data_IF_633794613340
#
_entry.id   IF_633794613340
#
_cell.length_a   1.000
_cell.length_b   1.000
_cell.length_c   1.000
_cell.angle_alpha   90.00
_cell.angle_beta   90.00
_cell.angle_gamma   90.00
#
_symmetry.space_group_name_H-M   'P 1'
#
loop_
_entity.id
_entity.type
_entity.pdbx_description
1 polymer ?
#
# COMPACT_ATOMS: atom_id res chain seq x y z
N UNK A 1 16.70 -44.59 14.48
CA UNK A 1 16.18 -43.02 15.37
C UNK A 1 15.56 -41.88 13.56
N UNK A 2 14.62 -42.41 12.66
CA UNK A 2 14.75 -41.80 11.90
C UNK A 2 13.75 -40.75 11.93
N UNK A 3 14.76 -39.50 11.60
CA UNK A 3 13.88 -38.09 11.09
C UNK A 3 12.95 -37.70 10.55
N UNK A 4 11.58 -37.48 11.01
CA UNK A 4 10.43 -37.21 9.76
C UNK A 4 11.01 -36.55 8.62
N UNK A 5 10.39 -36.99 7.40
CA UNK A 5 10.40 -36.19 6.04
C UNK A 5 9.66 -34.94 6.56
N UNK A 6 10.38 -33.59 5.79
CA UNK A 6 9.27 -32.91 5.59
C UNK A 6 8.76 -32.82 4.60
N UNK A 7 7.07 -32.58 4.93
CA UNK A 7 6.47 -32.15 3.90
C UNK A 7 6.35 -30.98 2.62
N UNK A 8 6.52 -31.46 1.47
CA UNK A 8 6.87 -30.16 0.89
C UNK A 8 5.17 -28.85 1.07
N UNK A 9 5.79 -27.57 1.04
CA UNK A 9 4.48 -26.76 1.24
C UNK A 9 4.02 -26.75 -0.15
N UNK A 10 2.55 -26.51 -0.17
CA UNK A 10 2.10 -26.41 -1.88
C UNK A 10 2.44 -24.87 -2.43
N UNK A 11 2.89 -25.02 -3.34
CA UNK A 11 3.14 -23.55 -3.93
C UNK A 11 1.95 -23.16 -4.16
N UNK A 12 1.76 -21.46 -3.41
CA UNK A 12 0.37 -20.91 -3.95
C UNK A 12 1.00 -20.21 -5.38
N UNK A 13 -0.29 -20.57 -6.23
CA UNK A 13 -0.45 -20.22 -7.77
C UNK A 13 -1.18 -18.88 -7.33
N UNK A 14 -0.80 -17.76 -7.32
CA UNK A 14 -1.81 -16.40 -7.50
C UNK A 14 -2.09 -16.03 -8.85
N UNK A 15 -3.42 -16.96 -9.08
CA UNK A 15 -3.63 -16.79 -10.46
C UNK A 15 -4.96 -15.28 -9.97
N UNK A 16 -4.31 -14.57 -10.88
CA UNK A 16 -4.60 -12.98 -11.04
C UNK A 16 -5.48 -12.98 -12.42
N UNK A 17 -6.36 -13.69 -12.57
CA UNK A 17 -7.31 -13.59 -13.89
C UNK A 17 -8.38 -13.53 -13.44
N UNK A 18 -9.25 -13.12 -12.15
CA UNK A 18 -10.99 -12.78 -12.46
C UNK A 18 -10.99 -11.11 -12.42
N UNK A 19 -11.41 -11.19 -13.37
CA UNK A 19 -11.81 -9.87 -13.93
C UNK A 19 -12.37 -9.27 -12.56
N UNK A 20 -12.07 -7.64 -12.33
CA UNK A 20 -12.83 -6.55 -11.52
C UNK A 20 -14.56 -6.53 -11.54
N UNK A 21 -14.75 -6.93 -13.20
CA UNK A 21 -16.40 -6.90 -13.25
C UNK A 21 -17.25 -7.66 -12.97
N UNK A 22 -16.92 -8.95 -12.19
CA UNK A 22 -17.81 -9.41 -11.60
C UNK A 22 -17.83 -9.34 -10.55
N UNK A 23 -17.27 -8.04 -9.69
CA UNK A 23 -17.07 -7.60 -8.46
C UNK A 23 -18.24 -6.82 -8.55
N UNK A 24 -18.60 -5.96 -9.06
CA UNK A 24 -19.78 -4.71 -9.03
C UNK A 24 -21.29 -5.24 -10.23
N UNK A 25 -21.17 -6.18 -10.41
CA UNK A 25 -22.08 -6.88 -10.68
C UNK A 25 -23.38 -7.74 -9.26
N UNK A 26 -22.88 -8.14 -8.51
CA UNK A 26 -23.46 -9.58 -7.65
C UNK A 26 -23.74 -8.64 -6.17
N UNK A 27 -23.46 -7.59 -5.66
CA UNK A 27 -22.63 -7.52 -3.95
C UNK A 27 -23.17 -6.29 -3.35
N UNK A 28 -24.18 -5.40 -4.27
CA UNK A 28 -24.66 -4.09 -3.25
C UNK A 28 -25.61 -4.16 -4.05
N UNK A 29 -26.85 -4.94 -3.02
CA UNK A 29 -28.41 -4.88 -3.36
C UNK A 29 -28.77 -4.46 -1.85
N UNK A 30 -28.96 -3.01 -2.17
CA UNK A 30 -30.45 -2.76 -1.15
C UNK A 30 -31.19 -3.80 -1.06
N UNK A 31 -31.80 -3.70 0.19
CA UNK A 31 -32.63 -4.62 0.08
C UNK A 31 -34.02 -4.63 0.09
N UNK A 32 -35.12 -4.69 -0.45
CA UNK A 32 -35.81 -4.95 -1.33
C UNK A 32 -37.23 -4.29 -0.17
N UNK A 33 -37.16 -5.02 1.00
CA UNK A 33 -38.20 -4.61 1.40
C UNK A 33 -38.13 -3.90 2.91
N UNK A 34 -36.37 -3.05 2.16
CA UNK A 34 -36.18 -1.85 3.06
C UNK A 34 -36.55 -0.62 3.34
N UNK A 35 -37.56 -0.06 3.76
CA UNK A 35 -37.23 1.76 3.92
C UNK A 35 -37.58 2.41 4.82
N UNK A 36 -36.08 3.16 4.50
CA UNK A 36 -36.23 3.91 6.09
C UNK A 36 -36.49 5.87 6.02
N UNK A 37 -36.96 6.22 6.61
CA UNK A 37 -37.65 7.70 6.34
C UNK A 37 -36.77 8.23 7.37
N UNK A 38 -36.10 9.95 7.13
CA UNK A 38 -36.22 10.27 8.15
C UNK A 38 -36.93 11.87 7.81
N UNK A 39 -37.49 11.96 9.43
CA UNK A 39 -37.98 13.18 9.10
C UNK A 39 -37.85 13.76 10.28
N UNK A 40 -37.68 15.00 10.29
CA UNK A 40 -37.50 16.02 11.24
C UNK A 40 -36.77 15.93 12.52
N UNK A 41 -35.56 15.11 11.81
CA UNK A 41 -34.11 14.68 12.59
C UNK A 41 -34.72 12.92 13.32
N UNK A 42 -35.85 12.34 13.12
CA UNK A 42 -36.42 11.17 13.48
C UNK A 42 -36.08 9.88 12.37
N UNK A 43 -35.52 9.03 12.63
CA UNK A 43 -35.25 7.69 11.71
C UNK A 43 -36.71 6.78 11.91
N UNK A 44 -37.39 6.37 11.34
CA UNK A 44 -38.60 5.15 11.25
C UNK A 44 -38.28 4.33 10.27
N UNK A 45 -38.73 3.39 10.59
CA UNK A 45 -38.51 1.93 9.35
C UNK A 45 -39.91 0.90 9.58
N UNK A 46 -40.09 0.51 8.09
CA UNK A 46 -41.06 -0.35 7.85
C UNK A 46 -41.05 -2.14 8.40
N UNK A 47 -39.68 -2.08 8.55
CA UNK A 47 -39.14 -3.83 9.04
C UNK A 47 -39.07 -4.17 10.51
N UNK A 48 -38.37 -5.21 11.19
CA UNK A 48 -38.41 -5.88 12.32
C UNK A 48 -37.13 -4.99 12.83
N UNK A 49 -37.18 -4.58 13.79
CA UNK A 49 -35.72 -3.93 14.60
C UNK A 49 -35.19 -4.95 15.59
N UNK A 50 -34.34 -4.90 15.37
CA UNK A 50 -32.98 -4.87 14.95
C UNK A 50 -33.03 -4.81 13.46
N UNK A 51 -32.58 -4.23 12.57
CA UNK A 51 -32.37 -4.63 11.32
C UNK A 51 -31.24 -4.81 11.03
N UNK A 52 -30.37 -5.87 10.83
CA UNK A 52 -28.63 -6.34 10.90
C UNK A 52 -28.50 -6.28 9.17
N UNK A 53 -27.46 -5.82 8.33
CA UNK A 53 -26.43 -5.69 7.21
C UNK A 53 -25.17 -6.36 7.56
N UNK A 54 -24.95 -7.91 7.82
CA UNK A 54 -23.84 -8.80 7.88
C UNK A 54 -22.72 -8.24 6.99
N UNK A 55 -21.83 -8.26 7.65
CA UNK A 55 -20.29 -8.01 6.89
C UNK A 55 -20.19 -9.16 6.26
N UNK A 56 -20.44 -10.74 6.56
CA UNK A 56 -20.61 -12.07 5.89
C UNK A 56 -20.91 -11.80 4.37
N UNK A 57 -21.85 -11.41 4.21
CA UNK A 57 -22.83 -11.24 3.33
C UNK A 57 -22.40 -10.59 2.07
N UNK A 58 -21.13 -9.84 2.91
CA UNK A 58 -20.46 -9.31 1.79
C UNK A 58 -18.33 -10.22 1.51
N UNK A 59 -18.29 -11.07 2.50
CA UNK A 59 -17.53 -12.00 2.67
C UNK A 59 -16.45 -11.81 1.80
N UNK A 60 -17.42 -12.21 0.53
CA UNK A 60 -16.30 -12.55 -1.03
C UNK A 60 -15.00 -10.99 -1.23
N UNK A 61 -15.86 -9.82 -0.41
CA UNK A 61 -15.01 -8.55 -0.57
C UNK A 61 -14.04 -8.58 0.11
N UNK A 62 -14.48 -8.84 1.74
CA UNK A 62 -13.80 -8.66 2.83
C UNK A 62 -12.40 -9.77 3.13
N UNK A 63 -12.49 -11.10 2.37
CA UNK A 63 -11.62 -11.86 2.96
C UNK A 63 -10.29 -11.74 1.46
N UNK A 64 -10.84 -10.93 0.38
CA UNK A 64 -9.84 -10.30 -0.39
C UNK A 64 -9.36 -8.87 -0.27
N UNK A 65 -9.59 -8.18 0.32
CA UNK A 65 -9.28 -6.92 1.00
C UNK A 65 -8.57 -7.42 2.31
N UNK A 66 -8.11 -8.36 2.95
CA UNK A 66 -6.94 -8.21 3.90
C UNK A 66 -5.48 -8.14 3.79
N UNK A 67 -5.56 -6.82 3.51
CA UNK A 67 -4.11 -6.51 3.31
C UNK A 67 -3.29 -6.77 4.76
N UNK A 68 -2.06 -7.47 4.30
CA UNK A 68 -1.16 -8.00 5.29
C UNK A 68 -0.99 -7.23 6.10
N UNK A 69 -1.15 -6.71 7.49
CA UNK A 69 -0.41 -6.38 8.35
C UNK A 69 -1.44 -4.78 9.14
N UNK A 70 -2.88 -4.91 8.39
CA UNK A 70 -3.31 -4.01 9.05
C UNK A 70 -4.94 -5.04 10.10
N UNK A 71 -4.45 -4.24 11.73
CA UNK A 71 -5.24 -5.29 12.04
C UNK A 71 -6.47 -4.19 12.36
N UNK A 72 -8.02 -5.07 11.85
CA UNK A 72 -9.19 -4.69 11.91
C UNK A 72 -9.73 -5.61 12.89
N UNK A 73 -10.55 -4.44 13.75
CA UNK A 73 -11.28 -5.33 15.19
C UNK A 73 -12.50 -6.11 14.11
N UNK A 74 -12.50 -6.80 14.91
CA UNK A 74 -13.88 -7.86 14.89
C UNK A 74 -15.20 -7.37 14.77
N UNK A 75 -15.30 -6.80 13.96
CA UNK A 75 -16.64 -6.43 13.24
C UNK A 75 -17.16 -7.22 12.73
N UNK A 76 -18.62 -7.66 12.83
CA UNK A 76 -19.13 -8.65 12.80
C UNK A 76 -20.54 -8.32 11.14
N UNK A 77 -20.96 -6.82 11.95
CA UNK A 77 -21.75 -6.38 11.18
C UNK A 77 -21.42 -5.05 10.18
N UNK A 78 -22.53 -4.88 9.49
CA UNK A 78 -21.86 -3.24 8.54
C UNK A 78 -22.83 -2.69 8.83
N UNK A 79 -23.98 -3.10 8.94
CA UNK A 79 -24.86 -1.68 9.48
C UNK A 79 -25.75 -2.45 10.14
N UNK A 80 -26.56 -2.01 11.15
CA UNK A 80 -27.59 -2.18 12.26
C UNK A 80 -28.02 -0.78 12.48
N UNK A 81 -30.10 -1.20 12.29
CA UNK A 81 -30.39 -0.25 12.08
C UNK A 81 -31.65 -0.74 13.53
N UNK A 82 -31.66 0.23 14.08
CA UNK A 82 -32.23 0.12 15.97
C UNK A 82 -32.85 1.39 16.41
N UNK A 83 -33.79 1.94 16.51
CA UNK A 83 -34.45 2.91 16.82
C UNK A 83 -34.36 2.88 18.08
N UNK A 84 -34.42 1.56 18.69
CA UNK A 84 -34.14 2.03 20.36
C UNK A 84 -33.16 1.50 21.04
N UNK A 85 -32.25 1.57 20.00
CA UNK A 85 -30.55 1.40 20.52
C UNK A 85 -30.17 2.91 20.72
N UNK A 86 -29.07 2.82 22.13
CA UNK A 86 -28.04 3.85 22.00
C UNK A 86 -27.06 3.78 21.74
N UNK A 87 -25.85 4.98 21.95
CA UNK A 87 -25.04 5.06 21.80
C UNK A 87 -24.20 3.49 22.49
N UNK A 88 -24.40 3.71 23.54
CA UNK A 88 -23.29 2.41 24.40
C UNK A 88 -24.00 1.04 23.95
N UNK A 89 -24.78 0.88 22.69
CA UNK A 89 -24.88 -0.71 21.92
C UNK A 89 -24.32 -0.62 20.96
N UNK A 90 -23.61 0.17 20.94
CA UNK A 90 -22.82 0.25 19.25
C UNK A 90 -21.25 -0.53 19.28
N UNK A 91 -20.98 -0.75 20.37
CA UNK A 91 -19.59 -1.77 20.38
C UNK A 91 -20.19 -3.14 20.83
N UNK A 92 -20.97 -2.89 21.64
CA UNK A 92 -22.13 -4.48 21.94
C UNK A 92 -22.92 -5.08 20.78
N UNK A 93 -23.21 -4.49 19.63
CA UNK A 93 -23.56 -5.11 18.56
C UNK A 93 -22.47 -5.41 17.16
N UNK A 94 -21.45 -5.23 17.82
CA UNK A 94 -20.18 -5.30 16.65
C UNK A 94 -20.21 -4.64 15.41
N UNK A 95 -20.76 -3.72 15.29
CA UNK A 95 -21.32 -3.26 14.03
C UNK A 95 -20.06 -1.99 13.62
N UNK A 96 -20.20 -1.87 11.67
CA UNK A 96 -19.38 -0.38 11.39
C UNK A 96 -20.07 0.50 11.89
N UNK A 97 -21.27 0.63 11.66
CA UNK A 97 -22.34 1.56 11.69
C UNK A 97 -23.77 1.07 12.37
N UNK A 98 -24.47 2.12 13.20
CA UNK A 98 -25.74 1.76 13.76
C UNK A 98 -26.06 3.23 13.59
N UNK A 99 -27.42 2.92 12.82
CA UNK A 99 -28.48 3.71 12.58
C UNK A 99 -29.49 3.75 13.59
N UNK A 100 -29.91 4.79 14.73
CA UNK A 100 -30.98 5.19 15.87
C UNK A 100 -31.61 5.89 15.12
N UNK A 101 -32.88 6.23 16.46
CA UNK A 101 -33.53 6.88 16.10
C UNK A 101 -33.33 8.45 15.97
N UNK A 102 -32.27 9.16 16.48
CA UNK A 102 -31.67 10.34 16.29
C UNK A 102 -29.86 10.18 15.95
N UNK A 103 -29.52 9.63 16.01
CA UNK A 103 -28.35 9.86 15.55
C UNK A 103 -27.78 8.36 14.65
N UNK A 104 -26.38 8.40 13.70
CA UNK A 104 -26.10 7.83 13.28
C UNK A 104 -24.65 7.91 13.36
N UNK A 105 -24.29 6.44 14.15
CA UNK A 105 -22.78 6.69 14.62
C UNK A 105 -22.00 5.33 13.75
N UNK A 106 -20.72 5.83 14.16
CA UNK A 106 -19.86 5.03 13.08
C UNK A 106 -18.53 4.75 13.49
N UNK A 107 -18.10 3.71 13.36
CA UNK A 107 -16.33 3.78 13.70
C UNK A 107 -15.30 4.81 13.54
N UNK A 108 -14.24 5.51 14.24
CA UNK A 108 -13.40 6.52 13.81
C UNK A 108 -11.77 5.52 13.46
N UNK A 109 -11.73 6.05 13.13
CA UNK A 109 -9.70 5.66 12.27
C UNK A 109 -8.98 5.53 13.63
N UNK A 110 -9.42 6.24 14.12
CA UNK A 110 -8.44 6.36 15.85
C UNK A 110 -9.15 5.05 16.73
N UNK A 111 -9.51 4.35 16.68
CA UNK A 111 -10.21 3.05 17.18
C UNK A 111 -11.56 3.59 18.36
N UNK A 112 -12.15 4.56 18.26
CA UNK A 112 -13.66 4.65 18.68
C UNK A 112 -14.82 4.70 17.97
N UNK A 113 -15.60 5.84 17.80
CA UNK A 113 -17.03 6.60 16.91
C UNK A 113 -17.24 7.76 17.22
N UNK A 114 -17.60 7.81 16.25
CA UNK A 114 -18.08 9.20 16.00
C UNK A 114 -19.92 9.28 15.88
N UNK A 115 -20.21 9.95 16.53
CA UNK A 115 -21.94 10.10 16.44
C UNK A 115 -22.48 11.51 15.59
N UNK A 116 -22.94 11.23 14.51
CA UNK A 116 -23.62 12.10 14.07
C UNK A 116 -25.12 12.17 14.13
N UNK A 117 -25.65 13.79 15.00
CA UNK A 117 -26.98 13.62 14.82
C UNK A 117 -27.56 14.32 14.09
N UNK A 118 -28.85 13.48 13.67
CA UNK A 118 -30.00 13.35 12.34
C UNK A 118 -30.57 14.82 12.51
N UNK A 119 -30.87 15.54 13.08
CA UNK A 119 -31.55 16.83 13.16
C UNK A 119 -31.28 17.64 12.23
N UNK A 120 -29.96 17.44 11.81
CA UNK A 120 -29.46 18.74 10.58
C UNK A 120 -29.55 18.13 9.00
N UNK A 121 -30.34 17.01 9.40
CA UNK A 121 -30.71 15.72 7.74
C UNK A 121 -32.08 16.60 7.18
N UNK A 122 -31.99 16.54 6.04
CA UNK A 122 -33.05 17.10 5.54
C UNK A 122 -34.40 15.78 5.52
N UNK A 123 -35.58 16.03 5.25
CA UNK A 123 -36.37 15.15 5.07
C UNK A 123 -36.22 13.93 3.83
N UNK A 124 -35.76 13.02 4.32
CA UNK A 124 -35.87 11.96 3.11
C UNK A 124 -36.39 10.56 3.51
N UNK A 125 -36.33 10.06 2.04
CA UNK A 125 -36.74 8.73 2.23
C UNK A 125 -35.95 8.00 1.53
N UNK A 126 -35.36 6.95 2.08
CA UNK A 126 -34.23 5.96 1.31
C UNK A 126 -35.35 4.80 1.70
N UNK A 127 -35.14 4.25 -0.25
CA UNK A 127 -36.01 3.15 -0.40
C UNK A 127 -34.90 2.36 -1.36
N UNK A 128 -35.27 1.55 -2.46
CA UNK A 128 -34.76 0.73 -3.51
C UNK A 128 -34.63 1.78 -4.27
N UNK A 129 -35.72 2.44 -4.89
CA UNK A 129 -35.61 3.41 -5.91
C UNK A 129 -34.21 4.21 -5.77
N UNK A 130 -34.23 4.82 -4.58
CA UNK A 130 -33.34 5.94 -4.17
C UNK A 130 -32.01 4.90 -4.12
N UNK A 131 -31.62 4.28 -4.04
CA UNK A 131 -30.70 3.37 -3.61
C UNK A 131 -30.00 3.02 -5.17
N UNK A 132 -30.75 2.78 -5.73
CA UNK A 132 -30.51 2.30 -7.52
C UNK A 132 -30.59 3.54 -8.41
N UNK A 133 -31.10 4.99 -7.87
CA UNK A 133 -30.50 6.08 -8.84
C UNK A 133 -29.13 6.28 -8.01
N UNK A 134 -28.50 6.43 -6.81
CA UNK A 134 -27.46 6.66 -6.46
C UNK A 134 -26.70 5.56 -7.18
N UNK A 135 -27.07 4.34 -6.75
CA UNK A 135 -25.95 3.27 -7.82
C UNK A 135 -25.97 3.49 -8.97
N UNK A 136 -26.73 3.98 -9.79
CA UNK A 136 -26.80 4.22 -11.17
C UNK A 136 -25.65 5.46 -11.47
N UNK A 137 -25.79 6.49 -10.59
CA UNK A 137 -25.08 7.66 -10.73
C UNK A 137 -24.02 7.79 -10.08
N UNK A 138 -23.40 6.21 -9.28
CA UNK A 138 -21.65 6.24 -9.19
C UNK A 138 -21.29 5.40 -10.11
N UNK A 139 -21.70 4.12 -10.47
CA UNK A 139 -21.10 3.05 -11.19
C UNK A 139 -20.40 3.50 -12.25
N UNK A 140 -20.67 4.62 -12.98
CA UNK A 140 -19.64 5.05 -14.26
C UNK A 140 -18.29 5.57 -14.05
N UNK A 141 -18.30 6.03 -12.46
CA UNK A 141 -17.40 6.74 -11.55
C UNK A 141 -16.48 5.49 -11.65
N UNK A 142 -16.71 4.00 -10.76
CA UNK A 142 -15.96 2.98 -10.58
C UNK A 142 -15.37 2.63 -11.49
N UNK A 143 -15.66 2.64 -12.96
CA UNK A 143 -15.20 2.35 -13.94
C UNK A 143 -13.87 2.60 -14.15
N UNK A 144 -13.52 4.09 -13.57
CA UNK A 144 -12.33 4.81 -13.80
C UNK A 144 -11.37 4.56 -12.86
N UNK A 145 -11.86 4.46 -11.57
CA UNK A 145 -11.66 4.32 -10.54
C UNK A 145 -10.44 3.34 -10.22
N UNK A 146 -10.77 2.02 -10.65
CA UNK A 146 -10.08 0.97 -10.65
C UNK A 146 -8.32 1.61 -11.94
N UNK A 147 -8.28 1.68 -13.25
CA UNK A 147 -7.51 1.97 -13.63
C UNK A 147 -6.73 3.49 -13.12
N UNK A 148 -7.64 4.27 -13.02
CA UNK A 148 -6.82 5.37 -12.38
C UNK A 148 -5.74 5.29 -10.74
N UNK A 149 -6.52 4.59 -10.47
CA UNK A 149 -5.74 4.29 -8.67
C UNK A 149 -4.23 3.39 -9.12
N UNK A 150 -4.12 2.15 -10.27
CA UNK A 150 -3.12 1.22 -10.72
C UNK A 150 -2.21 2.41 -11.22
N UNK A 151 -2.32 3.26 -12.53
CA UNK A 151 -1.53 4.50 -13.06
C UNK A 151 -0.77 5.45 -11.54
N UNK A 152 -1.81 5.66 -11.06
CA UNK A 152 -1.74 6.47 -9.74
C UNK A 152 -0.58 5.97 -8.65
N UNK A 153 -0.81 4.15 -8.83
CA UNK A 153 0.32 3.71 -7.53
C UNK A 153 1.21 3.48 -8.29
N UNK A 154 1.20 3.14 -9.61
CA UNK A 154 2.73 3.17 -10.78
C UNK A 154 3.15 4.20 -10.70
N UNK A 155 2.56 5.65 -10.86
CA UNK A 155 3.55 6.86 -10.91
C UNK A 155 3.90 6.86 -9.18
N UNK A 156 3.35 6.52 -8.51
CA UNK A 156 3.88 6.83 -6.82
C UNK A 156 5.18 5.88 -7.36
N UNK A 157 4.98 4.13 -7.35
CA UNK A 157 6.06 3.27 -7.39
C UNK A 157 7.55 3.94 -8.43
N UNK A 158 6.61 4.41 -8.84
CA UNK A 158 8.24 4.89 -9.95
C UNK A 158 8.35 6.32 -9.92
N UNK A 159 8.15 7.41 -9.06
CA UNK A 159 8.75 8.35 -8.45
C UNK A 159 9.49 8.31 -7.03
N UNK A 160 8.49 7.87 -6.05
CA UNK A 160 9.35 7.72 -4.89
C UNK A 160 10.65 6.46 -4.69
N UNK A 161 10.08 5.18 -5.02
CA UNK A 161 11.50 4.33 -5.22
C UNK A 161 12.79 4.75 -5.76
N UNK A 162 12.84 5.23 -6.88
CA UNK A 162 14.42 6.12 -7.61
C UNK A 162 14.27 7.15 -7.11
N UNK A 163 13.64 7.97 -6.78
CA UNK A 163 13.73 9.23 -5.74
C UNK A 163 14.92 8.52 -4.18
N UNK A 164 14.47 7.23 -3.70
CA UNK A 164 15.05 7.00 -2.38
C UNK A 164 16.26 6.63 -3.09
N UNK A 165 17.03 6.20 -4.02
CA UNK A 165 17.97 5.40 -4.33
C UNK A 165 18.63 6.55 -4.90
N UNK A 166 18.66 7.22 -5.46
CA UNK A 166 19.23 8.47 -5.82
C UNK A 166 19.64 9.57 -4.74
N UNK A 167 18.93 9.99 -3.93
CA UNK A 167 18.66 10.75 -2.21
C UNK A 167 20.45 9.92 -1.83
N UNK A 168 19.74 8.68 -1.50
CA UNK A 168 21.14 7.90 -0.62
C UNK A 168 22.23 7.63 -1.63
N UNK A 169 22.26 7.98 -3.41
CA UNK A 169 23.28 7.13 -3.97
C UNK A 169 24.29 8.59 -4.04
N UNK A 170 23.51 9.67 -3.51
CA UNK A 170 24.51 11.55 -3.24
C UNK A 170 25.46 10.91 -2.09
N UNK A 171 24.89 10.75 -1.23
CA UNK A 171 25.64 10.12 -0.21
C UNK A 171 26.51 9.00 -0.12
N UNK A 172 26.19 7.80 -0.93
CA UNK A 172 27.20 7.08 -1.12
C UNK A 172 27.92 7.42 -1.83
N UNK A 173 27.92 7.98 -3.24
CA UNK A 173 28.84 8.57 -3.87
C UNK A 173 30.09 9.77 -4.05
N UNK A 174 29.65 10.62 -2.64
CA UNK A 174 30.62 11.55 -1.44
C UNK A 174 31.23 10.55 -0.74
N UNK A 175 31.63 9.56 -0.35
CA UNK A 175 31.80 9.02 0.63
C UNK A 175 32.87 7.87 -0.16
N UNK A 176 32.50 7.48 -1.48
CA UNK A 176 33.45 6.72 -2.68
C UNK A 176 34.51 7.80 -3.32
N UNK A 177 33.85 9.13 -3.08
CA UNK A 177 34.81 10.28 -3.59
C UNK A 177 35.79 10.28 -2.90
N UNK A 178 35.43 10.45 -1.67
CA UNK A 178 36.49 10.65 -0.60
C UNK A 178 37.24 9.27 -0.38
N UNK A 179 37.41 8.67 -0.45
CA UNK A 179 37.91 7.11 -0.31
C UNK A 179 38.97 7.24 -1.58
N UNK A 180 38.06 7.54 -2.66
CA UNK A 180 39.03 7.78 -4.39
C UNK A 180 40.15 8.96 -4.21
N UNK A 181 39.45 9.82 -3.07
CA UNK A 181 40.75 11.15 -3.28
C UNK A 181 42.00 10.33 -2.27
N UNK A 182 41.51 10.01 -0.90
CA UNK A 182 42.74 9.11 -0.42
C UNK A 182 43.92 7.68 -1.50
N UNK A 183 42.88 7.47 -2.34
CA UNK A 183 43.72 6.51 -3.13
C UNK A 183 44.72 7.39 -4.66
N UNK A 184 44.40 8.72 -4.50
CA UNK A 184 45.14 9.48 -5.32
C UNK A 184 44.48 9.66 -6.52
N UNK A 185 42.98 9.03 -6.88
CA UNK A 185 42.58 8.68 -8.11
C UNK A 185 41.72 10.55 -8.66
N UNK A 186 42.14 10.91 -9.11
CA UNK A 186 42.05 12.33 -10.25
C UNK A 186 40.69 12.20 -10.68
N UNK A 187 39.71 11.59 -10.29
CA UNK A 187 38.09 11.88 -10.86
C UNK A 187 37.57 13.11 -10.37
N UNK A 188 36.48 13.49 -11.36
CA UNK A 188 35.78 14.53 -10.32
C UNK A 188 34.73 13.48 -9.88
N UNK A 189 33.44 14.66 -8.68
CA UNK A 189 32.93 13.59 -8.13
C UNK A 189 31.72 12.90 -9.39
N UNK A 190 30.73 13.58 -10.33
CA UNK A 190 30.46 13.13 -11.05
C UNK A 190 30.54 11.87 -11.47
N UNK A 191 31.83 11.63 -12.09
CA UNK A 191 32.26 10.35 -12.25
C UNK A 191 31.90 9.16 -11.65
N UNK A 192 32.64 9.66 -9.67
CA UNK A 192 31.90 8.41 -8.45
C UNK A 192 30.98 8.19 -8.66
N UNK A 193 29.47 9.43 -9.18
CA UNK A 193 28.42 9.10 -9.08
C UNK A 193 27.95 8.50 -10.14
N UNK A 194 28.41 8.12 -11.10
CA UNK A 194 27.90 7.47 -12.26
C UNK A 194 28.78 6.01 -12.14
N UNK A 195 29.79 5.50 -11.12
CA UNK A 195 30.10 4.65 -10.96
C UNK A 195 29.16 3.93 -9.27
N UNK A 196 28.94 4.75 -8.70
CA UNK A 196 28.06 4.47 -7.72
C UNK A 196 26.91 4.07 -8.44
N UNK A 197 26.18 4.87 -9.24
CA UNK A 197 24.95 4.70 -10.03
C UNK A 197 24.41 3.09 -10.62
N UNK A 198 26.16 2.37 -11.31
CA UNK A 198 25.89 1.16 -12.08
C UNK A 198 26.05 -0.29 -10.82
N UNK A 199 26.87 0.55 -9.57
CA UNK A 199 27.23 -0.50 -8.63
C UNK A 199 26.04 -0.91 -7.57
N UNK A 200 25.37 0.88 -7.94
CA UNK A 200 23.74 0.29 -6.89
C UNK A 200 23.09 -0.68 -7.08
N UNK A 201 22.90 -1.53 -8.25
CA UNK A 201 21.86 -2.17 -9.06
C UNK A 201 22.15 -3.43 -7.93
N UNK A 202 23.57 -3.76 -7.54
CA UNK A 202 23.84 -5.32 -7.06
C UNK A 202 23.38 -4.75 -5.46
N UNK A 203 23.84 -4.73 -5.03
CA UNK A 203 23.49 -4.42 -3.02
C UNK A 203 21.65 -4.30 -3.66
N UNK A 204 21.11 -3.47 -4.03
CA UNK A 204 19.88 -3.10 -4.28
C UNK A 204 18.84 -4.66 -4.71
N UNK A 205 19.85 -5.35 -6.18
CA UNK A 205 18.94 -6.48 -6.26
C UNK A 205 19.15 -7.33 -5.13
N UNK A 206 20.19 -7.37 -4.64
CA UNK A 206 20.23 -8.69 -3.89
C UNK A 206 19.60 -7.96 -2.04
N UNK A 207 19.44 -7.25 -1.86
CA UNK A 207 18.68 -7.00 -0.96
C UNK A 207 17.27 -6.82 -1.13
N UNK A 208 16.72 -6.70 -2.64
CA UNK A 208 15.29 -6.99 -2.53
C UNK A 208 15.04 -8.42 -2.48
N UNK A 209 15.62 -9.09 -3.02
CA UNK A 209 15.99 -10.21 -2.99
C UNK A 209 15.57 -11.80 -1.39
N UNK A 210 16.62 -11.07 -0.90
CA UNK A 210 16.85 -11.41 0.90
C UNK A 210 15.35 -11.16 1.18
N UNK A 211 14.67 -9.96 0.78
CA UNK A 211 13.46 -9.20 1.42
C UNK A 211 12.38 -10.08 0.88
N UNK A 212 12.58 -10.24 -0.62
CA UNK A 212 11.38 -11.18 -1.19
C UNK A 212 11.13 -12.47 -0.29
N UNK A 213 12.13 -13.39 0.13
CA UNK A 213 12.43 -14.43 0.41
C UNK A 213 12.29 -14.44 2.32
N UNK A 214 11.22 -13.77 2.69
CA UNK A 214 11.68 -13.02 4.34
C UNK A 214 12.13 -12.45 5.24
N UNK A 215 13.14 -12.60 4.37
CA UNK A 215 14.18 -11.99 5.55
C UNK A 215 14.44 -9.94 5.59
N UNK A 216 15.08 -10.10 6.34
CA UNK A 216 14.93 -8.70 6.71
C UNK A 216 16.52 -8.54 7.53
N UNK A 217 17.05 -7.74 6.80
CA UNK A 217 18.28 -7.05 7.02
C UNK A 217 18.50 -5.51 7.28
N UNK A 218 18.34 -5.47 8.51
CA UNK A 218 18.36 -4.31 9.17
C UNK A 218 19.49 -3.50 9.66
N UNK A 219 20.63 -3.77 9.10
CA UNK A 219 22.14 -2.88 9.43
C UNK A 219 22.26 -2.00 9.17
N UNK A 220 22.41 -1.07 10.15
CA UNK A 220 22.64 0.93 9.45
C UNK A 220 23.71 0.84 8.64
N UNK A 221 23.76 1.58 7.64
CA UNK A 221 24.42 1.78 6.54
C UNK A 221 25.33 -0.01 5.81
N UNK A 222 24.50 -0.49 6.04
CA UNK A 222 25.56 -1.97 5.24
C UNK A 222 25.22 -1.69 4.00
N UNK A 223 23.92 -1.31 2.94
CA UNK A 223 24.12 -0.95 1.95
C UNK A 223 25.47 -0.14 1.26
N UNK A 224 25.46 1.04 2.43
CA UNK A 224 26.46 1.97 2.19
C UNK A 224 28.21 1.15 1.87
N UNK A 225 27.96 0.66 2.84
CA UNK A 225 29.76 -0.18 3.28
C UNK A 225 29.69 -1.17 2.07
N UNK A 226 28.84 -2.13 1.83
CA UNK A 226 28.91 -2.99 0.63
C UNK A 226 29.05 -1.86 -0.90
N UNK A 227 28.42 -0.72 -1.34
CA UNK A 227 28.98 0.13 -2.28
C UNK A 227 30.09 0.41 -2.35
N UNK A 228 30.76 1.04 -1.19
CA UNK A 228 31.69 1.91 -1.14
C UNK A 228 33.34 0.67 -1.28
N UNK A 229 32.76 -0.57 -0.33
CA UNK A 229 33.95 -1.90 -0.77
C UNK A 229 33.90 -2.03 -2.31
N UNK A 230 32.72 -2.04 -3.25
CA UNK A 230 32.37 -2.78 -4.61
C UNK A 230 33.35 -1.10 -5.28
N UNK A 231 32.88 -0.01 -4.68
CA UNK A 231 33.72 0.86 -5.56
C UNK A 231 34.88 1.23 -5.65
N UNK A 232 35.73 0.93 -3.95
CA UNK A 232 36.89 0.83 -3.64
C UNK A 232 37.68 -0.52 -4.52
N UNK A 233 36.95 -1.53 -4.82
CA UNK A 233 37.52 -3.18 -5.76
C UNK A 233 38.23 -2.12 -7.44
N UNK A 234 36.89 -1.95 -7.63
CA UNK A 234 36.60 -0.99 -9.12
C UNK A 234 37.74 -0.05 -9.27
N UNK A 235 37.78 0.49 -8.45
CA UNK A 235 39.23 1.69 -8.42
C UNK A 235 40.04 0.89 -8.62
N UNK A 236 40.48 0.39 -7.92
CA UNK A 236 42.20 -0.71 -7.98
C UNK A 236 42.29 -1.73 -8.86
N UNK A 237 41.44 -2.09 -9.49
CA UNK A 237 41.60 -3.15 -10.47
C UNK A 237 41.27 -1.70 -11.86
N UNK A 238 40.58 -0.74 -11.68
CA UNK A 238 41.14 0.84 -12.77
C UNK A 238 42.53 1.07 -12.54
N UNK A 239 42.83 1.33 -11.89
CA UNK A 239 44.44 1.50 -11.40
C UNK A 239 45.48 1.13 -11.95
N UNK A 240 45.02 -0.54 -12.16
CA UNK A 240 46.00 -1.43 -12.01
C UNK A 240 46.25 -1.60 -14.23
N UNK A 241 45.18 -1.00 -14.66
CA UNK A 241 45.17 -1.41 -15.73
C UNK A 241 45.26 -0.34 -17.10
N UNK A 242 45.63 1.35 -16.57
CA UNK A 242 46.46 1.86 -16.60
C UNK A 242 47.90 1.78 -16.95
N UNK A 243 48.22 2.10 -18.82
CA UNK A 243 49.60 1.70 -18.84
C UNK A 243 49.97 2.96 -18.89
N UNK A 244 51.14 3.09 -17.98
CA UNK A 244 52.14 3.73 -17.88
C UNK A 244 52.81 4.53 -19.33
N UNK A 245 51.72 5.70 -20.08
CA UNK A 245 52.39 6.31 -21.14
C UNK A 245 52.45 7.49 -20.58
N UNK A 246 53.85 7.97 -20.11
CA UNK A 246 54.35 9.17 -19.82
C UNK A 246 55.75 9.04 -20.52
N UNK A 247 55.98 9.30 -22.15
CA UNK A 247 57.32 10.00 -22.94
C UNK A 247 56.89 10.67 -24.00
N UNK A 248 56.26 11.76 -24.11
CA UNK A 248 56.47 12.58 -25.57
C UNK A 248 58.25 12.40 -25.44
N UNK A 249 58.64 11.55 -26.58
CA UNK A 249 60.27 11.85 -26.70
C UNK A 249 60.22 13.42 -27.16
N UNK A 250 61.69 14.07 -26.63
CA UNK A 250 61.52 15.13 -26.74
C UNK A 250 62.10 15.10 -28.65
N UNK A 251 61.38 15.80 -29.72
CA UNK A 251 61.59 16.70 -30.76
C UNK A 251 63.40 16.78 -30.80
N UNK A 252 63.89 15.69 -31.62
CA UNK A 252 64.95 16.43 -31.53
C UNK A 252 65.93 17.45 -32.81
N UNK A 253 66.12 18.51 -32.34
CA UNK A 253 66.33 19.37 -33.13
C UNK A 253 67.10 18.95 -34.57
N UNK A 254 66.30 19.22 -35.25
CA UNK A 254 67.59 19.40 -36.70
C UNK A 254 66.52 20.65 -37.44
#
# INVERSE_FOLDING_TARGET
MFLPEASPRPLITLTLSKPLSGFLSNSFTYPQELVVKIQNGEVSTNVSEPYIISLFDFKRIFDEMRVLGAKTPDLVNLLVIDTKASVDDFTRLQTYALLTKDKFIVYDDKGGYRVYPLTDVSNVVIDKDLAMQITSAVKPFFKWVTPLAIIGIFILLFAFIPSEVMTYLIFGAFVLWIAGKMLSYPLPYKKFYQIGLHLSLIPTTVFGLISLFGGNVSFPFLRTIILTIMGIIVLLEMKKKEPITSTPKPAEKN
#
